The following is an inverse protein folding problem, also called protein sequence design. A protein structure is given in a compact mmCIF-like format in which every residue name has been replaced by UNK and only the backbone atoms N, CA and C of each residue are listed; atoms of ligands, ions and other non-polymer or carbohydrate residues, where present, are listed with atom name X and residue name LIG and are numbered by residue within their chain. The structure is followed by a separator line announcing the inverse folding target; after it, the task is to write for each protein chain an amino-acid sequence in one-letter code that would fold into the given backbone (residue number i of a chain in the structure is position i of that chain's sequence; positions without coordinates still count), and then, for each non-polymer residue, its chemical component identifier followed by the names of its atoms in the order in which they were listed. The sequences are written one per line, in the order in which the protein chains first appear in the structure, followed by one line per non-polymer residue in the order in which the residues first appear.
data_IF_391758526878
#
_entry.id   IF_391758526878
#
_cell.length_a   1.000
_cell.length_b   1.000
_cell.length_c   1.000
_cell.angle_alpha   90.00
_cell.angle_beta   90.00
_cell.angle_gamma   90.00
#
_symmetry.space_group_name_H-M   'P 1'
#
loop_
_entity.id
_entity.type
_entity.pdbx_description
1 polymer ?
#
# COMPACT_ATOMS: atom_id res chain seq x y z
N UNK A 1 -28.32 12.22 -9.79
CA UNK A 1 -27.86 10.74 -9.57
C UNK A 1 -28.63 10.11 -7.95
N UNK A 2 -29.32 8.84 -8.45
CA UNK A 2 -29.87 7.91 -7.21
C UNK A 2 -28.51 7.95 -6.37
N UNK A 3 -29.11 7.69 -4.81
CA UNK A 3 -27.86 7.35 -3.71
C UNK A 3 -27.13 6.24 -3.96
N UNK A 4 -26.15 6.08 -4.07
CA UNK A 4 -25.62 4.38 -4.18
C UNK A 4 -25.40 4.11 -2.84
N UNK A 5 -26.65 2.93 -2.78
CA UNK A 5 -26.45 1.98 -1.10
C UNK A 5 -24.92 1.49 -0.97
N UNK A 6 -24.14 1.88 -1.67
CA UNK A 6 -23.05 0.85 -0.95
C UNK A 6 -21.71 2.25 -0.94
N UNK A 7 -22.37 3.67 -1.50
CA UNK A 7 -21.46 4.27 -0.68
C UNK A 7 -22.61 5.71 -0.56
N UNK A 8 -23.25 5.88 0.76
CA UNK A 8 -24.15 6.80 1.38
C UNK A 8 -22.94 8.08 1.76
N UNK A 9 -23.05 9.17 1.47
CA UNK A 9 -22.93 10.11 1.47
C UNK A 9 -22.09 10.45 2.84
N UNK A 10 -22.56 10.20 3.86
CA UNK A 10 -21.33 9.63 5.40
C UNK A 10 -20.53 8.65 5.32
N UNK A 11 -20.26 7.76 4.49
CA UNK A 11 -19.44 6.95 4.23
C UNK A 11 -18.32 7.26 3.52
N UNK A 12 -18.40 8.32 2.34
CA UNK A 12 -17.30 9.19 1.71
C UNK A 12 -16.88 9.90 2.54
N UNK A 13 -17.53 10.62 3.36
CA UNK A 13 -17.03 11.72 3.83
C UNK A 13 -15.94 10.85 5.23
N UNK A 14 -16.70 10.29 5.87
CA UNK A 14 -15.26 9.18 6.67
C UNK A 14 -14.30 8.72 6.04
N UNK A 15 -14.38 8.26 4.74
CA UNK A 15 -13.38 7.58 4.11
C UNK A 15 -12.35 8.48 3.52
N UNK A 16 -12.55 9.77 3.49
CA UNK A 16 -12.09 10.76 2.57
C UNK A 16 -11.48 11.43 3.63
N UNK A 17 -12.00 11.94 5.02
CA UNK A 17 -11.04 12.31 6.14
C UNK A 17 -9.72 11.23 6.34
N UNK A 18 -10.26 9.73 6.71
CA UNK A 18 -9.42 9.32 6.83
C UNK A 18 -8.28 8.84 5.96
N UNK A 19 -7.82 8.88 4.72
CA UNK A 19 -7.53 8.82 3.79
C UNK A 19 -6.69 10.51 3.28
N UNK A 20 -6.99 11.44 3.83
CA UNK A 20 -6.65 12.54 3.78
C UNK A 20 -5.36 12.38 5.74
N UNK A 21 -5.94 12.19 6.42
CA UNK A 21 -4.94 11.48 7.21
C UNK A 21 -3.48 10.79 7.57
N UNK A 22 -4.41 9.34 7.01
CA UNK A 22 -3.38 8.76 6.27
C UNK A 22 -2.47 8.69 5.51
N UNK A 23 -2.90 9.88 4.39
CA UNK A 23 -1.73 10.32 3.33
C UNK A 23 -0.66 11.49 4.03
N UNK A 24 -1.13 12.25 4.96
CA UNK A 24 -0.12 13.03 5.89
C UNK A 24 0.81 12.81 6.19
N UNK A 25 0.49 11.12 7.34
CA UNK A 25 0.72 10.52 7.81
C UNK A 25 2.34 9.65 7.00
N UNK A 26 1.88 9.15 6.48
CA UNK A 26 2.43 9.40 5.25
C UNK A 26 3.87 10.23 4.18
N UNK A 27 3.00 11.09 4.04
CA UNK A 27 4.36 11.92 3.41
C UNK A 27 5.18 12.51 4.26
N UNK A 28 4.87 12.63 5.64
CA UNK A 28 5.61 12.89 7.17
C UNK A 28 7.02 11.87 7.21
N UNK A 29 6.41 10.88 6.60
CA UNK A 29 7.34 9.43 6.86
C UNK A 29 8.22 9.85 5.74
N UNK A 30 7.66 10.25 4.58
CA UNK A 30 8.77 10.31 3.32
C UNK A 30 9.73 11.41 3.50
N UNK A 31 9.49 12.43 3.86
CA UNK A 31 10.18 13.57 4.47
C UNK A 31 11.59 13.00 5.50
N UNK A 32 10.84 12.54 6.65
CA UNK A 32 11.99 12.08 7.16
C UNK A 32 12.66 11.14 7.40
N UNK A 33 12.42 9.98 6.57
CA UNK A 33 12.93 8.61 6.14
C UNK A 33 13.82 8.86 5.59
N UNK A 34 15.19 7.79 5.09
CA UNK A 34 15.78 7.83 3.92
C UNK A 34 15.74 6.95 2.76
N UNK A 35 16.34 6.98 1.39
CA UNK A 35 15.98 6.87 0.18
C UNK A 35 15.33 5.37 -0.01
N UNK A 36 15.35 4.12 0.42
CA UNK A 36 14.79 3.30 0.43
C UNK A 36 13.25 2.93 0.65
N UNK A 37 13.25 3.66 1.40
CA UNK A 37 11.91 3.66 2.67
C UNK A 37 11.01 4.49 2.37
N UNK A 38 11.85 5.89 2.00
CA UNK A 38 10.84 7.03 1.09
C UNK A 38 9.90 6.41 0.20
N UNK A 39 10.27 5.58 -0.83
CA UNK A 39 9.87 4.70 -1.65
C UNK A 39 8.81 3.78 -1.43
N UNK A 40 8.89 3.10 -0.51
CA UNK A 40 7.40 2.67 0.00
C UNK A 40 6.48 3.57 0.22
N UNK A 41 6.94 4.78 1.08
CA UNK A 41 5.96 5.81 1.94
C UNK A 41 5.18 5.99 0.51
N UNK A 42 6.06 6.51 -0.67
CA UNK A 42 5.29 7.16 -1.66
C UNK A 42 4.49 6.62 -2.12
N UNK A 43 4.83 5.27 -2.48
CA UNK A 43 3.36 4.60 -3.09
C UNK A 43 2.41 4.94 -2.30
N UNK A 44 2.70 4.30 -0.76
CA UNK A 44 1.24 4.40 -0.12
C UNK A 44 0.54 5.73 -0.22
N UNK A 45 1.09 7.29 -0.24
CA UNK A 45 0.76 8.67 -0.41
C UNK A 45 0.07 8.27 -1.87
N UNK A 46 0.98 7.40 -2.91
CA UNK A 46 -0.25 7.59 -4.14
C UNK A 46 -1.10 6.75 -4.24
N UNK A 47 -1.82 5.99 -3.25
CA UNK A 47 -2.81 4.69 -3.08
C UNK A 47 -3.56 5.84 -2.70
N UNK A 48 -2.93 6.38 -1.43
CA UNK A 48 -4.26 7.10 -0.53
C UNK A 48 -4.67 8.07 -1.18
N UNK A 49 -3.67 9.15 -2.18
CA UNK A 49 -4.34 9.89 -3.03
C UNK A 49 -5.11 9.57 -3.99
N UNK A 50 -4.93 8.60 -4.77
CA UNK A 50 -5.98 7.87 -5.63
C UNK A 50 -7.06 7.14 -4.74
N UNK A 51 -7.59 6.50 -3.83
CA UNK A 51 -8.34 6.46 -3.19
C UNK A 51 -8.89 7.52 -3.09
N UNK A 52 -8.93 8.61 -2.42
CA UNK A 52 -9.26 10.21 -2.84
C UNK A 52 -9.90 10.48 -3.89
N UNK A 53 -8.98 10.39 -4.68
CA UNK A 53 -10.11 10.95 -6.14
C UNK A 53 -11.16 9.92 -6.29
N UNK A 54 -11.07 8.32 -6.27
CA UNK A 54 -12.57 7.91 -6.36
C UNK A 54 -13.08 7.92 -5.45
N UNK A 55 -13.53 8.50 -4.79
CA UNK A 55 -14.63 8.86 -3.67
C UNK A 55 -15.01 10.37 -3.61
N UNK A 56 -14.32 11.42 -4.96
CA UNK A 56 -14.91 12.39 -4.84
C UNK A 56 -15.58 12.94 -6.16
N UNK A 57 -16.26 13.68 -6.54
CA UNK A 57 -17.04 13.46 -7.73
C UNK A 57 -16.67 13.80 -8.64
N UNK A 58 -15.15 14.20 -9.16
CA UNK A 58 -13.98 14.50 -9.98
C UNK A 58 -14.09 13.06 -10.57
N UNK A 59 -13.92 11.58 -9.62
CA UNK A 59 -13.84 10.24 -10.42
C UNK A 59 -14.80 10.19 -11.77
N UNK A 60 -16.24 10.85 -11.30
CA UNK A 60 -16.56 10.35 -12.96
C UNK A 60 -16.13 11.12 -13.81
N UNK A 61 -15.26 11.81 -14.31
CA UNK A 61 -14.60 12.55 -15.58
C UNK A 61 -14.41 11.45 -16.46
N UNK A 62 -14.62 11.69 -17.62
CA UNK A 62 -13.76 10.41 -18.69
C UNK A 62 -12.14 10.25 -18.64
N UNK A 63 -12.01 11.11 -18.14
CA UNK A 63 -10.04 11.38 -18.30
C UNK A 63 -9.84 10.57 -17.31
N UNK A 64 -10.35 10.80 -15.91
CA UNK A 64 -9.68 10.43 -14.60
C UNK A 64 -9.47 8.75 -14.60
N UNK A 65 -9.99 8.19 -15.14
CA UNK A 65 -10.06 6.29 -15.33
C UNK A 65 -8.66 6.32 -15.83
N UNK A 66 -8.60 6.37 -17.19
CA UNK A 66 -7.62 6.29 -18.09
C UNK A 66 -6.31 6.50 -17.13
N UNK A 67 -6.02 7.89 -16.67
CA UNK A 67 -5.47 8.73 -16.26
C UNK A 67 -4.57 8.05 -14.82
N UNK A 68 -5.54 7.84 -14.37
CA UNK A 68 -5.19 7.35 -12.36
C UNK A 68 -4.61 5.56 -13.18
N UNK A 69 -5.19 5.04 -13.92
CA UNK A 69 -4.71 4.08 -13.97
C UNK A 69 -3.45 3.88 -14.32
N UNK A 70 -3.25 4.58 -15.58
CA UNK A 70 -1.85 4.78 -16.33
C UNK A 70 -0.76 4.97 -15.17
N UNK A 71 -1.34 5.92 -14.32
CA UNK A 71 -0.48 6.74 -13.16
C UNK A 71 0.12 5.24 -12.02
N UNK A 72 -0.96 4.66 -11.77
CA UNK A 72 -0.67 3.48 -10.59
C UNK A 72 0.10 2.20 -11.47
N UNK A 73 -0.28 2.27 -12.57
CA UNK A 73 0.27 0.79 -12.96
C UNK A 73 2.23 1.60 -13.66
N UNK A 74 2.32 2.83 -13.76
CA UNK A 74 3.42 3.26 -14.30
C UNK A 74 4.58 3.13 -12.52
N UNK A 75 3.81 3.47 -11.59
CA UNK A 75 4.14 3.54 -10.70
C UNK A 75 4.85 2.23 -9.89
N UNK A 76 3.84 1.15 -10.04
CA UNK A 76 4.02 -0.47 -9.83
C UNK A 76 5.31 -0.93 -11.26
N UNK A 77 5.26 -0.76 -12.19
CA UNK A 77 6.23 -0.77 -12.84
C UNK A 77 7.56 -0.33 -12.45
N UNK A 78 7.56 0.93 -12.29
CA UNK A 78 8.67 1.38 -12.16
C UNK A 78 9.57 1.16 -10.54
N UNK A 79 8.88 0.78 -9.56
CA UNK A 79 8.60 -0.10 -8.47
C UNK A 79 9.87 -1.23 -9.11
N UNK A 80 8.56 -2.20 -9.64
CA UNK A 80 9.32 -3.56 -9.97
C UNK A 80 10.09 -3.36 -10.50
N UNK A 81 10.22 -2.53 -11.87
CA UNK A 81 11.62 -2.49 -12.72
C UNK A 81 13.00 -1.81 -12.02
N UNK A 82 12.97 -1.63 -11.32
CA UNK A 82 13.65 -0.33 -10.67
C UNK A 82 14.47 -1.50 -9.81
N UNK A 83 14.10 -2.73 -9.42
CA UNK A 83 14.53 -3.77 -8.51
C UNK A 83 15.49 -5.13 -9.93
N UNK A 84 14.33 -5.28 -10.55
CA UNK A 84 15.17 -5.91 -12.23
C UNK A 84 16.00 -5.24 -12.26
N UNK A 85 16.48 -3.61 -12.49
CA UNK A 85 17.38 -3.39 -13.18
C UNK A 85 18.86 -3.37 -12.22
N UNK A 86 18.30 -2.72 -11.20
CA UNK A 86 19.32 -2.70 -10.42
C UNK A 86 20.56 -3.78 -9.46
N UNK A 87 20.25 -4.86 -9.90
CA UNK A 87 20.84 -5.93 -10.00
C UNK A 87 21.14 -6.54 -8.42
N UNK A 88 20.95 -5.34 -7.38
CA UNK A 88 22.13 -5.39 -5.85
C UNK A 88 21.19 -6.85 -5.74
N UNK A 89 21.78 -7.62 -5.17
CA UNK A 89 21.39 -8.46 -3.52
C UNK A 89 20.71 -7.97 -2.42
N UNK A 90 19.88 -7.18 -2.90
CA UNK A 90 19.34 -6.74 -1.62
C UNK A 90 18.17 -7.51 -1.28
N UNK A 91 17.92 -7.45 0.01
CA UNK A 91 17.17 -8.29 0.68
C UNK A 91 15.87 -8.14 0.02
N UNK A 92 15.27 -9.46 0.29
CA UNK A 92 14.09 -10.20 -0.67
C UNK A 92 12.85 -9.36 0.23
N UNK A 93 12.76 -8.47 0.90
CA UNK A 93 11.50 -7.80 1.73
C UNK A 93 10.72 -7.98 0.82
N UNK A 94 9.77 -8.35 1.11
CA UNK A 94 8.04 -8.95 1.01
C UNK A 94 7.48 -7.85 1.10
N UNK A 95 7.83 -6.48 1.32
CA UNK A 95 7.26 -5.42 1.16
C UNK A 95 6.95 -4.94 -0.06
N UNK A 96 8.06 -5.00 -1.02
CA UNK A 96 8.13 -4.64 -2.03
C UNK A 96 7.27 -5.12 -3.05
N UNK A 97 6.97 -6.30 -3.13
CA UNK A 97 6.05 -6.95 -3.99
C UNK A 97 4.84 -6.80 -3.83
N UNK A 98 4.25 -6.78 -2.53
CA UNK A 98 3.29 -6.34 -1.81
C UNK A 98 2.54 -5.49 -2.52
N UNK A 99 3.45 -3.99 -2.32
CA UNK A 99 3.05 -2.36 -2.80
C UNK A 99 3.00 -2.60 -4.14
N UNK A 100 3.47 -3.40 -5.28
CA UNK A 100 3.42 -3.71 -6.45
C UNK A 100 2.42 -4.19 -6.97
N UNK A 101 1.98 -5.11 -5.90
CA UNK A 101 0.33 -5.55 -6.22
C UNK A 101 -0.63 -4.55 -5.72
N UNK A 102 -0.41 -3.98 -4.72
CA UNK A 102 -1.78 -2.79 -4.27
C UNK A 102 -1.46 -1.83 -5.58
N UNK A 103 -0.48 -1.28 -5.72
CA UNK A 103 -0.66 -0.52 -7.14
C UNK A 103 -1.53 -0.86 -8.16
N UNK A 104 -0.73 -2.26 -8.56
CA UNK A 104 -1.67 -2.83 -9.83
C UNK A 104 -3.30 -2.97 -9.42
N UNK A 105 -3.42 -3.62 -8.27
CA UNK A 105 -4.81 -3.49 -7.96
C UNK A 105 -5.94 -1.94 -7.79
N UNK A 106 -4.85 -0.79 -7.39
CA UNK A 106 -5.65 0.34 -7.75
C UNK A 106 -5.44 0.90 -8.93
N UNK A 107 -4.60 0.53 -9.97
CA UNK A 107 -4.74 0.95 -11.50
C UNK A 107 -5.83 0.05 -11.87
N UNK A 108 -6.05 -1.01 -11.25
CA UNK A 108 -7.44 -2.07 -11.86
C UNK A 108 -8.30 -1.66 -11.34
N UNK A 109 -8.73 -1.12 -9.95
CA UNK A 109 -9.77 -0.35 -9.59
C UNK A 109 -10.74 0.79 -10.66
N UNK A 110 -9.55 1.70 -11.29
CA UNK A 110 -9.49 3.07 -12.27
C UNK A 110 -10.15 2.35 -13.52
N UNK A 111 -9.61 0.54 -14.10
CA UNK A 111 -9.88 0.41 -14.80
C UNK A 111 -11.21 -0.13 -15.40
N UNK A 112 -11.83 -0.45 -13.95
CA UNK A 112 -12.75 -1.39 -13.90
C UNK A 112 -14.00 -1.41 -14.54
N UNK A 113 -14.34 0.08 -15.19
CA UNK A 113 -15.46 0.43 -16.00
C UNK A 113 -14.87 -0.18 -17.67
N UNK A 114 -13.99 0.08 -17.84
CA UNK A 114 -13.45 -0.41 -19.14
C UNK A 114 -13.03 -1.83 -19.02
N UNK A 115 -12.84 -2.48 -18.17
CA UNK A 115 -12.68 -3.63 -18.38
C UNK A 115 -13.71 -4.95 -17.67
N UNK A 116 -14.40 -4.73 -16.82
CA UNK A 116 -15.98 -5.34 -16.53
C UNK A 116 -15.37 -6.72 -15.78
N UNK A 117 -14.41 -7.14 -14.84
CA UNK A 117 -13.79 -8.32 -14.79
C UNK A 117 -13.88 -8.86 -13.48
N UNK A 118 -15.33 -9.36 -12.96
CA UNK A 118 -15.70 -9.43 -11.59
C UNK A 118 -15.24 -10.75 -10.89
N UNK A 119 -14.07 -11.74 -12.13
CA UNK A 119 -13.69 -12.72 -11.12
C UNK A 119 -12.38 -12.12 -11.25
N UNK A 120 -11.77 -10.96 -11.31
CA UNK A 120 -10.63 -10.02 -10.20
C UNK A 120 -11.07 -9.78 -9.08
N UNK A 121 -11.81 -9.10 -9.09
CA UNK A 121 -12.78 -8.77 -7.65
C UNK A 121 -12.35 -9.09 -6.40
N UNK A 122 -13.28 -10.34 -6.59
CA UNK A 122 -13.59 -11.24 -5.11
C UNK A 122 -11.63 -11.57 -5.03
N UNK A 123 -10.98 -12.22 -5.63
CA UNK A 123 -9.36 -12.56 -5.42
C UNK A 123 -8.20 -11.32 -5.05
N UNK A 124 -9.17 -10.08 -5.04
CA UNK A 124 -8.04 -9.05 -4.79
C UNK A 124 -8.85 -8.86 -3.55
N UNK A 125 -10.16 -8.78 -3.28
CA UNK A 125 -10.68 -8.69 -2.07
C UNK A 125 -10.29 -9.55 -1.02
N UNK A 126 -10.39 -10.63 -1.45
CA UNK A 126 -9.70 -11.75 -0.60
C UNK A 126 -7.96 -11.23 0.35
N UNK A 127 -7.40 -10.59 -0.71
CA UNK A 127 -5.94 -10.29 -0.57
C UNK A 127 -5.90 -9.47 -0.18
N UNK A 128 -6.90 -8.41 0.21
CA UNK A 128 -6.87 -7.19 0.95
C UNK A 128 -7.21 -7.40 2.50
N UNK A 129 -8.54 -8.15 2.72
CA UNK A 129 -8.94 -8.33 4.05
C UNK A 129 -7.84 -9.32 4.41
N UNK A 130 -7.24 -10.27 3.81
CA UNK A 130 -5.99 -10.41 4.36
C UNK A 130 -4.24 -9.54 4.73
N UNK A 131 -4.53 -9.18 3.97
CA UNK A 131 -3.50 -7.69 4.65
C UNK A 131 -3.97 -7.53 5.48
N UNK A 132 -5.31 -6.36 5.30
CA UNK A 132 -5.89 -6.08 6.79
C UNK A 132 -5.60 -6.51 8.13
N UNK A 133 -6.35 -8.32 7.88
CA UNK A 133 -6.27 -8.90 8.74
C UNK A 133 -4.17 -9.18 9.58
N UNK A 134 -3.46 -8.85 8.74
CA UNK A 134 -2.17 -9.63 8.75
C UNK A 134 -1.45 -8.02 9.55
N UNK A 135 -1.73 -6.76 9.03
CA UNK A 135 -1.40 -5.73 9.57
C UNK A 135 -2.11 -5.27 11.15
N UNK A 136 -3.29 -5.89 11.05
CA UNK A 136 -3.77 -5.17 12.33
C UNK A 136 -3.62 -6.23 13.41
N UNK A 137 -2.91 -7.43 13.14
CA UNK A 137 -2.85 -8.80 13.82
C UNK A 137 -1.65 -8.63 14.23
N UNK A 138 -0.79 -8.14 13.21
CA UNK A 138 0.72 -7.66 13.14
C UNK A 138 1.36 -9.34 12.51
N UNK A 139 0.78 -9.99 12.29
CA UNK A 139 1.51 -11.31 11.55
C UNK A 139 2.41 -11.13 10.56
N UNK A 140 1.94 -9.68 9.66
CA UNK A 140 2.27 -9.62 8.73
C UNK A 140 4.34 -9.14 9.11
N UNK A 141 4.20 -7.94 10.18
CA UNK A 141 5.80 -7.80 10.15
C UNK A 141 7.12 -9.14 10.79
N UNK A 142 6.22 -10.06 11.54
CA UNK A 142 7.25 -11.01 11.58
C UNK A 142 7.38 -12.05 10.10
N UNK A 143 6.53 -12.33 9.36
CA UNK A 143 7.21 -12.62 8.04
C UNK A 143 7.62 -11.67 7.18
N UNK A 144 7.72 -10.63 6.80
CA UNK A 144 8.84 -9.89 6.21
C UNK A 144 10.06 -9.62 7.13
N UNK A 145 10.03 -9.59 8.38
CA UNK A 145 11.29 -9.08 8.87
C UNK A 145 11.80 -10.80 8.95
N UNK A 146 11.57 -12.20 8.89
CA UNK A 146 11.66 -12.98 8.58
C UNK A 146 12.59 -13.59 7.15
N UNK A 147 11.91 -12.61 6.10
CA UNK A 147 12.40 -12.73 4.91
C UNK A 147 13.14 -11.72 4.17
N UNK A 148 13.03 -10.36 5.38
CA UNK A 148 14.29 -9.22 5.59
C UNK A 148 15.91 -9.52 5.99
N UNK A 149 15.84 -10.35 7.23
CA UNK A 149 16.74 -10.76 7.78
C UNK A 149 17.83 -11.53 7.19
N UNK A 150 17.21 -11.95 5.43
CA UNK A 150 18.58 -12.78 5.53
C UNK A 150 19.59 -12.07 4.38
N UNK A 151 20.05 -10.98 5.42
CA UNK A 151 21.45 -9.87 5.30
C UNK A 151 22.34 -11.13 6.14
N UNK A 152 22.90 -11.37 5.34
CA UNK A 152 24.41 -12.28 6.05
C UNK A 152 25.08 -11.10 6.89
N UNK A 153 25.53 -11.11 8.29
CA UNK A 153 26.07 -10.51 9.28
C UNK A 153 27.20 -10.02 8.21
N UNK A 154 27.20 -8.64 7.35
CA UNK A 154 28.19 -8.12 6.40
C UNK A 154 29.92 -8.25 7.47
N UNK A 155 30.68 -9.16 6.61
CA UNK A 155 31.63 -9.59 7.23
C UNK A 155 32.80 -8.31 6.86
N UNK A 156 32.04 -6.98 7.33
CA UNK A 156 32.82 -6.20 7.40
C UNK A 156 33.65 -6.12 9.11
N UNK A 157 34.97 -5.74 8.08
CA UNK A 157 36.18 -5.83 8.94
C UNK A 157 35.88 -6.09 10.49
N UNK A 158 36.94 -7.08 11.52
CA UNK A 158 36.94 -6.81 12.44
C UNK A 158 37.61 -5.85 13.06
N UNK A 159 36.72 -4.65 13.60
CA UNK A 159 36.77 -2.99 14.15
C UNK A 159 37.17 -4.02 16.14
N UNK A 160 38.27 -3.92 16.08
CA UNK A 160 38.89 -3.71 17.74
C UNK A 160 37.95 -3.09 18.17
N UNK A 161 37.35 -3.33 18.79
CA UNK A 161 36.18 -2.44 19.18
C UNK A 161 36.42 -3.32 20.58
N UNK A 162 36.88 -2.64 21.97
CA UNK A 162 37.29 -2.88 23.39
C UNK A 162 36.35 -4.17 23.53
N UNK A 163 36.56 -5.15 24.08
CA UNK A 163 35.70 -5.91 24.88
C UNK A 163 35.38 -5.59 26.07
N UNK A 164 34.10 -5.39 26.12
CA UNK A 164 33.47 -4.91 26.93
C UNK A 164 31.99 -4.02 26.72
N UNK A 165 31.76 -3.46 25.93
CA UNK A 165 30.66 -2.90 25.20
C UNK A 165 29.87 -3.89 24.63
N UNK A 166 28.87 -3.99 25.13
CA UNK A 166 27.47 -4.98 24.23
C UNK A 166 26.85 -4.13 24.04
N UNK A 167 26.81 -4.23 22.85
CA UNK A 167 26.69 -3.89 21.28
C UNK A 167 25.36 -3.73 21.53
N UNK A 168 24.15 -2.65 22.12
CA UNK A 168 23.05 -2.34 21.99
C UNK A 168 22.53 -2.40 20.60
N UNK A 169 22.57 -3.12 19.56
CA UNK A 169 22.81 -3.52 18.22
C UNK A 169 21.86 -4.63 17.84
N UNK A 170 20.75 -4.74 18.55
CA UNK A 170 19.45 -4.81 18.43
C UNK A 170 18.67 -3.85 18.48
N UNK A 171 19.61 -3.05 17.49
CA UNK A 171 17.83 -1.88 16.87
C UNK A 171 16.89 -1.93 16.65
N UNK A 172 15.80 -2.51 17.21
CA UNK A 172 14.79 -2.92 16.91
C UNK A 172 14.02 -2.26 15.69
N UNK A 173 13.85 -2.59 14.76
CA UNK A 173 14.00 -2.05 13.25
C UNK A 173 12.67 -0.89 13.93
N UNK A 174 13.26 0.28 13.62
CA UNK A 174 11.87 1.39 13.65
C UNK A 174 10.98 1.19 12.95
N UNK A 175 9.47 0.51 13.36
CA UNK A 175 8.32 0.17 12.46
C UNK A 175 7.70 -0.88 13.62
N UNK A 176 8.28 -1.62 13.56
CA UNK A 176 7.72 -3.08 14.44
C UNK A 176 6.49 -2.96 15.52
N UNK A 177 6.77 -1.42 16.20
CA UNK A 177 5.98 -1.19 17.25
C UNK A 177 5.32 0.32 17.05
N UNK A 178 5.34 0.85 15.85
CA UNK A 178 4.30 1.67 15.09
C UNK A 178 3.17 1.12 15.15
N UNK A 179 1.99 1.04 16.25
CA UNK A 179 0.70 1.10 16.05
C UNK A 179 0.25 1.77 15.10
N UNK A 180 0.11 3.51 14.69
CA UNK A 180 0.18 3.71 13.78
C UNK A 180 -0.05 3.74 12.22
N UNK A 181 1.30 3.02 12.07
CA UNK A 181 1.57 2.52 10.88
C UNK A 181 0.66 1.35 10.77
N UNK A 182 0.57 0.35 11.92
CA UNK A 182 -0.19 -0.79 11.74
C UNK A 182 -1.74 -0.36 10.77
N UNK A 183 -2.15 0.57 11.88
CA UNK A 183 -3.47 0.89 11.53
C UNK A 183 -3.67 1.69 10.20
N UNK A 184 -2.44 2.19 9.63
CA UNK A 184 -2.59 2.91 8.83
C UNK A 184 -2.58 2.00 7.72
N UNK A 185 -1.88 1.14 7.42
CA UNK A 185 -1.94 0.29 6.55
C UNK A 185 -2.90 -1.04 6.23
N UNK A 186 -3.89 -1.14 7.28
CA UNK A 186 -4.61 -2.14 7.68
C UNK A 186 -6.29 -0.93 7.17
N UNK A 187 -6.02 -0.03 7.35
CA UNK A 187 -7.02 0.77 7.04
C UNK A 187 -7.25 0.70 5.75
N UNK A 188 -6.09 1.69 5.29
CA UNK A 188 -6.06 1.55 3.39
C UNK A 188 -6.29 0.32 2.95
N UNK A 189 -5.78 -0.97 3.34
CA UNK A 189 -6.16 -1.98 3.11
C UNK A 189 -7.69 -2.54 3.06
N UNK A 190 -8.62 -2.26 4.10
CA UNK A 190 -9.79 -2.45 4.32
C UNK A 190 -10.87 -1.33 3.28
N UNK A 191 -10.26 -0.07 3.30
CA UNK A 191 -10.84 0.55 2.36
C UNK A 191 -10.85 0.21 0.79
N UNK A 192 -9.46 -0.37 0.32
CA UNK A 192 -8.74 -1.16 -1.03
C UNK A 192 -10.32 -2.03 -1.45
N UNK A 193 -10.49 -3.08 -0.18
CA UNK A 193 -11.38 -4.40 -0.58
C UNK A 193 -13.02 -3.58 -0.81
N UNK A 194 -13.48 -2.52 0.49
CA UNK A 194 -14.65 -1.90 0.00
C UNK A 194 -14.77 -1.49 -1.10
N UNK A 195 -13.84 -0.21 -1.61
CA UNK A 195 -14.38 0.56 -2.54
C UNK A 195 -14.19 -0.69 -3.98
N UNK A 196 -13.21 -1.83 -4.22
CA UNK A 196 -13.78 -2.86 -4.84
C UNK A 196 -14.83 -3.48 -4.89
N UNK A 197 -15.77 -3.59 -3.66
CA UNK A 197 -16.63 -4.22 -3.54
C UNK A 197 -18.08 -3.17 -3.93
N UNK A 198 -17.99 -1.63 -3.59
CA UNK A 198 -19.01 -0.89 -3.83
C UNK A 198 -18.68 -0.47 -5.55
N UNK A 199 -17.88 -0.75 -6.35
CA UNK A 199 -17.15 -0.32 -7.71
C UNK A 199 -17.98 -1.82 -8.43
N UNK A 200 -17.99 -2.68 -8.00
CA UNK A 200 -18.37 -3.94 -8.95
C UNK A 200 -19.71 -4.26 -8.76
N UNK A 201 -20.33 -4.07 -7.15
CA UNK A 201 -21.81 -4.14 -7.11
C UNK A 201 -22.68 -3.21 -6.53
N UNK A 202 -22.22 -1.89 -6.60
CA UNK A 202 -22.76 -0.46 -6.98
C UNK A 202 -23.34 -0.12 -7.70
N UNK A 203 -22.53 -0.23 -9.38
CA UNK A 203 -22.75 0.07 -10.45
C UNK A 203 -23.63 -0.41 -11.40
N UNK A 204 -23.78 -1.71 -11.03
CA UNK A 204 -24.37 -2.62 -11.56
C UNK A 204 -25.65 -2.98 -11.34
N UNK A 205 -26.62 -2.00 -11.08
CA UNK A 205 -28.30 -2.15 -10.95
C UNK A 205 -29.17 -1.36 -11.63
N UNK A 206 -28.28 -0.88 -13.06
CA UNK A 206 -29.11 -0.29 -14.01
C UNK A 206 -29.34 -0.93 -15.57
N UNK A 207 -28.83 -2.43 -15.71
CA UNK A 207 -29.32 -3.08 -16.87
C UNK A 207 -30.22 -3.96 -17.38
#
# INVERSE_FOLDING_TARGET
MMPNPWLPTWVVVVFAAVFVVIMLLHVQHVVEMGSPRRWWHGGHVLMAAAMLVMLVPIGGLPAVGPLGSSVCAAAAAGLGGSRLVLHRPAPRSLLWPLLVVDLLAMAYMFAMEAVGTAWLTLPLVAWFVLQAWGWFGGGLFPMVAALGAADPPAARGASNTPVGQVPAVVRALPGTGDLALRISLATMATGMAYMLLAMQFGMSMGA
#
